data_IF_571708928299
#
_entry.id   IF_571708928299
#
_cell.length_a   1.000
_cell.length_b   1.000
_cell.length_c   1.000
_cell.angle_alpha   90.00
_cell.angle_beta   90.00
_cell.angle_gamma   90.00
#
_symmetry.space_group_name_H-M   'P 1'
#
loop_
_entity.id
_entity.type
_entity.pdbx_description
1 polymer ?
#
# COMPACT_ATOMS: atom_id res chain seq x y z
N UNK A 1 15.24 10.97 -22.30
CA UNK A 1 14.31 12.10 -21.96
C UNK A 1 14.09 12.81 -20.11
N UNK A 2 14.57 13.36 -19.75
CA UNK A 2 14.29 14.13 -18.30
C UNK A 2 12.93 14.37 -18.06
N UNK A 3 12.15 14.17 -16.84
CA UNK A 3 11.19 13.87 -16.79
C UNK A 3 10.64 15.21 -16.70
N UNK A 4 11.56 16.26 -16.29
CA UNK A 4 11.61 17.94 -16.20
C UNK A 4 11.55 18.50 -17.64
N UNK A 5 11.98 17.87 -18.34
CA UNK A 5 11.70 18.46 -19.95
C UNK A 5 10.27 18.23 -20.60
N UNK A 6 9.54 17.11 -19.99
CA UNK A 6 8.56 16.63 -20.23
C UNK A 6 7.53 18.03 -19.99
N UNK A 7 7.60 18.36 -19.46
CA UNK A 7 6.65 19.23 -18.32
C UNK A 7 5.68 20.46 -19.27
N UNK A 8 6.65 21.43 -19.74
CA UNK A 8 6.10 22.47 -20.42
C UNK A 8 4.95 22.60 -20.06
N UNK A 9 3.79 22.48 -20.62
CA UNK A 9 2.43 23.03 -19.78
C UNK A 9 1.82 21.99 -19.73
N UNK A 10 1.83 20.83 -20.04
CA UNK A 10 1.13 19.48 -20.34
C UNK A 10 1.96 18.53 -20.00
N UNK A 11 1.60 16.91 -19.06
CA UNK A 11 2.18 16.30 -19.50
C UNK A 11 1.17 15.16 -20.09
N UNK A 12 1.60 14.33 -20.97
CA UNK A 12 0.54 13.01 -21.41
C UNK A 12 -0.04 12.07 -20.46
N UNK A 13 -0.98 11.61 -20.67
CA UNK A 13 -1.56 10.58 -19.47
C UNK A 13 -1.21 9.62 -18.68
N UNK A 14 -0.15 9.28 -20.19
CA UNK A 14 0.44 7.88 -19.78
C UNK A 14 1.73 8.50 -18.78
N UNK A 15 2.40 9.60 -19.14
CA UNK A 15 3.53 10.08 -18.01
C UNK A 15 2.74 10.54 -16.68
N UNK A 16 1.80 10.85 -16.39
CA UNK A 16 1.18 10.99 -15.37
C UNK A 16 0.76 9.09 -14.31
N UNK A 17 0.08 8.92 -15.15
CA UNK A 17 0.57 7.41 -15.08
C UNK A 17 1.47 6.57 -13.95
N UNK A 18 2.75 6.97 -14.88
CA UNK A 18 4.41 6.69 -14.21
C UNK A 18 4.60 7.33 -13.66
N UNK A 19 4.34 8.68 -13.09
CA UNK A 19 4.63 9.00 -12.21
C UNK A 19 3.90 8.75 -11.37
N UNK A 20 2.61 8.34 -10.72
CA UNK A 20 1.65 7.95 -10.26
C UNK A 20 2.18 6.64 -9.36
N UNK A 21 2.43 5.86 -10.50
CA UNK A 21 3.01 4.28 -10.43
C UNK A 21 4.34 4.43 -9.60
N UNK A 22 5.22 5.53 -9.75
CA UNK A 22 6.39 5.18 -9.16
C UNK A 22 6.36 5.47 -7.32
N UNK A 23 5.25 6.63 -7.49
CA UNK A 23 4.94 7.14 -5.99
C UNK A 23 4.59 5.63 -5.14
N UNK A 24 3.57 4.81 -6.28
CA UNK A 24 2.95 4.18 -4.85
C UNK A 24 3.83 3.04 -4.63
N UNK A 25 4.76 2.68 -5.87
CA UNK A 25 6.15 1.74 -5.63
C UNK A 25 7.03 1.95 -4.40
N UNK A 26 6.97 3.55 -3.99
CA UNK A 26 7.89 4.08 -3.14
C UNK A 26 7.44 4.12 -2.04
N UNK A 27 5.96 4.10 -1.72
CA UNK A 27 5.43 3.80 -0.61
C UNK A 27 5.56 1.95 -0.42
N UNK A 28 5.20 1.22 -1.37
CA UNK A 28 5.25 -0.23 -0.71
C UNK A 28 6.62 -0.50 -0.28
N UNK A 29 7.71 0.20 -1.02
CA UNK A 29 9.18 0.08 -1.18
C UNK A 29 9.73 -0.17 0.82
N UNK A 30 8.96 0.65 1.23
CA UNK A 30 9.40 0.47 3.05
C UNK A 30 8.55 -0.80 3.45
N UNK A 31 9.70 -1.40 4.25
CA UNK A 31 9.32 -2.81 5.00
C UNK A 31 8.04 -2.84 5.87
N UNK A 32 7.96 -1.96 6.73
CA UNK A 32 7.12 -2.04 7.35
C UNK A 32 5.85 -1.73 6.99
N UNK A 33 5.04 -1.05 5.81
CA UNK A 33 4.35 -0.83 5.18
C UNK A 33 3.95 -1.76 4.10
N UNK A 34 4.82 -2.98 3.57
CA UNK A 34 5.00 -3.84 2.74
C UNK A 34 4.22 -5.16 3.59
N UNK A 35 4.89 -5.17 5.11
CA UNK A 35 3.82 -5.82 5.78
C UNK A 35 3.58 -6.32 6.48
N UNK A 36 2.72 -4.96 6.27
CA UNK A 36 1.42 -4.47 6.19
C UNK A 36 0.33 -5.37 5.30
N UNK A 37 0.88 -5.16 4.29
CA UNK A 37 0.00 -5.15 3.05
C UNK A 37 -0.25 -6.85 2.96
N UNK A 38 1.27 -7.50 2.98
CA UNK A 38 1.07 -8.98 3.28
C UNK A 38 0.28 -9.18 3.96
N UNK A 39 0.26 -8.97 5.61
CA UNK A 39 -0.59 -9.91 6.72
C UNK A 39 -2.42 -9.29 5.80
N UNK A 40 -2.45 -8.08 5.05
CA UNK A 40 -4.06 -8.11 4.66
C UNK A 40 -4.23 -8.98 3.47
N UNK A 41 -3.36 -10.06 2.72
CA UNK A 41 -3.64 -10.80 1.71
C UNK A 41 -5.17 -11.70 1.41
N UNK A 42 -5.28 -12.34 3.01
CA UNK A 42 -5.71 -13.55 3.40
C UNK A 42 -7.12 -13.03 3.69
N UNK A 43 -6.05 -11.88 4.73
CA UNK A 43 -7.58 -11.39 5.86
C UNK A 43 -7.96 -9.83 6.27
N UNK A 44 -8.95 -9.51 6.46
CA UNK A 44 -9.07 -8.16 6.84
C UNK A 44 -8.49 -8.36 8.86
N UNK A 45 -8.11 -7.48 9.05
CA UNK A 45 -7.17 -7.06 10.46
C UNK A 45 -7.97 -5.62 10.88
N UNK A 46 -8.24 -5.67 12.41
CA UNK A 46 -7.90 -4.35 12.72
C UNK A 46 -6.60 -4.31 13.61
N UNK A 47 -6.66 -2.70 13.99
CA UNK A 47 -5.41 -1.81 14.18
C UNK A 47 -4.37 -3.13 14.77
N UNK A 48 -5.62 -3.58 16.11
CA UNK A 48 -5.08 -3.66 17.67
C UNK A 48 -3.99 -5.22 17.16
N UNK A 49 -4.55 -5.98 16.33
CA UNK A 49 -4.05 -7.29 15.53
C UNK A 49 -3.11 -7.20 14.98
N UNK A 50 -3.26 -6.10 14.11
CA UNK A 50 -2.03 -6.06 13.23
C UNK A 50 -0.63 -5.41 14.02
N UNK A 51 -0.78 -4.24 15.19
CA UNK A 51 0.32 -4.01 15.60
C UNK A 51 0.35 -5.25 16.78
N UNK A 52 0.22 -6.16 17.41
CA UNK A 52 0.46 -7.40 18.33
C UNK A 52 0.77 -8.52 17.11
N UNK A 53 0.47 -8.87 15.75
CA UNK A 53 1.46 -9.40 15.29
C UNK A 53 2.90 -8.62 14.83
N UNK A 54 2.77 -8.01 14.61
CA UNK A 54 4.27 -7.04 14.19
C UNK A 54 4.83 -6.89 15.58
N UNK A 55 4.56 -7.39 16.83
CA UNK A 55 5.45 -6.58 17.66
C UNK A 55 5.52 -4.96 17.65
N UNK A 56 4.68 -3.87 17.04
CA UNK A 56 4.44 -2.18 16.84
C UNK A 56 3.37 -1.73 17.78
N UNK A 57 3.38 -0.55 18.46
CA UNK A 57 2.75 -0.01 18.89
C UNK A 57 1.35 0.53 18.37
N UNK A 58 0.15 0.60 18.54
CA UNK A 58 -1.19 0.91 17.67
C UNK A 58 -0.46 2.35 16.85
N UNK A 59 -0.11 3.49 17.93
CA UNK A 59 0.06 4.45 17.05
C UNK A 59 0.87 4.37 15.69
N UNK A 60 1.64 3.81 16.20
CA UNK A 60 2.71 3.86 14.55
C UNK A 60 2.30 2.85 13.52
N UNK A 61 1.06 1.68 13.88
CA UNK A 61 0.53 0.90 13.05
C UNK A 61 -0.26 2.18 12.22
N UNK A 62 -1.31 2.81 13.47
CA UNK A 62 -2.41 3.72 12.73
C UNK A 62 -1.94 4.65 11.60
N UNK A 63 -0.57 5.37 11.81
CA UNK A 63 0.21 6.04 10.97
C UNK A 63 0.41 5.38 10.02
N UNK A 64 0.84 4.59 9.74
CA UNK A 64 1.09 3.40 8.33
C UNK A 64 -0.45 3.19 7.72
N UNK A 65 -0.98 2.21 8.34
CA UNK A 65 -2.35 2.49 7.70
C UNK A 65 -3.09 3.66 6.85
N UNK A 66 -2.56 5.02 7.83
CA UNK A 66 -3.30 6.36 6.89
C UNK A 66 -2.12 6.76 5.44
N UNK A 67 -1.18 6.37 5.97
CA UNK A 67 -0.45 6.35 4.68
C UNK A 67 -1.03 5.76 3.51
N UNK A 68 -1.06 4.34 3.73
CA UNK A 68 -1.54 3.37 2.99
C UNK A 68 -3.15 3.15 2.32
N UNK A 69 -3.56 3.97 3.42
CA UNK A 69 -5.00 4.78 2.75
C UNK A 69 -5.16 5.48 1.66
N UNK A 70 -4.08 6.78 2.00
CA UNK A 70 -4.09 8.07 1.47
C UNK A 70 -3.28 7.49 -0.28
N UNK A 71 -2.79 6.61 -0.11
CA UNK A 71 -2.91 6.21 -1.84
C UNK A 71 -3.30 4.89 -1.81
N UNK A 72 -4.48 4.28 -1.36
CA UNK A 72 -5.57 3.91 -1.77
C UNK A 72 -5.06 1.99 -2.13
N UNK A 73 -4.18 2.09 -1.16
CA UNK A 73 -3.74 0.51 -1.25
C UNK A 73 -4.87 -0.30 -0.12
N UNK A 74 -5.01 0.70 1.04
CA UNK A 74 -6.01 -0.29 1.97
C UNK A 74 -7.08 0.23 1.89
N UNK A 75 -7.97 -0.13 2.91
CA UNK A 75 -9.42 0.72 3.26
C UNK A 75 -9.52 -0.01 4.39
N UNK A 76 -11.14 0.41 4.75
CA UNK A 76 -11.58 -0.29 5.91
C UNK A 76 -12.98 -0.10 5.90
N UNK A 77 -13.48 -1.12 6.97
CA UNK A 77 -14.73 -0.81 7.43
C UNK A 77 -15.33 -1.11 8.62
N UNK A 78 -15.72 -0.13 9.35
CA UNK A 78 -16.57 0.00 10.60
C UNK A 78 -17.21 -0.87 10.80
N UNK A 79 -17.34 -1.67 12.42
CA UNK A 79 -17.84 -2.68 12.78
C UNK A 79 -17.95 -2.42 14.45
N UNK A 80 -19.38 -0.99 14.32
CA UNK A 80 -19.01 -0.17 16.03
C UNK A 80 -18.13 0.19 16.17
N UNK A 81 -17.12 0.05 16.85
CA UNK A 81 -15.91 1.16 17.73
C UNK A 81 -15.09 0.39 16.66
N UNK A 82 -14.70 -0.48 16.09
CA UNK A 82 -13.52 -1.54 15.39
C UNK A 82 -13.37 -1.36 13.98
N UNK A 83 -12.43 -0.42 13.38
CA UNK A 83 -12.18 -0.51 11.93
C UNK A 83 -11.25 -1.66 11.77
N UNK A 84 -11.96 -2.30 10.34
CA UNK A 84 -11.55 -3.72 9.74
C UNK A 84 -10.67 -3.12 8.66
N UNK A 85 -9.28 -3.47 8.60
CA UNK A 85 -8.74 -2.79 7.54
C UNK A 85 -8.76 -4.11 6.36
N UNK A 86 -8.82 -3.56 5.20
CA UNK A 86 -8.28 -5.08 3.77
C UNK A 86 -7.53 -3.83 2.60
N UNK A 87 -7.53 -4.95 1.67
CA UNK A 87 -6.61 -4.06 0.32
C UNK A 87 -7.48 -3.65 -0.50
N UNK A 88 -7.58 -2.55 -0.48
CA UNK A 88 -8.19 -2.18 -1.07
C UNK A 88 -9.00 -2.41 -2.68
N UNK A 89 -8.46 -2.98 -3.51
CA UNK A 89 -8.52 -4.04 -4.83
C UNK A 89 -7.79 -5.23 -4.91
N UNK A 90 -8.39 -5.97 -5.64
CA UNK A 90 -7.73 -7.09 -6.53
C UNK A 90 -6.21 -6.84 -7.08
N UNK A 91 -6.58 -5.64 -7.61
CA UNK A 91 -5.17 -4.94 -8.44
C UNK A 91 -3.96 -4.92 -7.40
N UNK A 92 -4.10 -4.52 -6.13
CA UNK A 92 -3.31 -4.40 -4.85
C UNK A 92 -2.52 -6.07 -4.34
N UNK A 93 -3.74 -6.98 -4.18
CA UNK A 93 -3.38 -7.78 -4.22
C UNK A 93 -2.22 -8.79 -5.62
N UNK A 94 -3.04 -8.82 -6.50
CA UNK A 94 -2.49 -9.21 -7.35
C UNK A 94 -0.89 -8.75 -7.57
N UNK A 95 -0.45 -7.12 -7.71
CA UNK A 95 0.44 -6.71 -7.61
C UNK A 95 1.83 -7.39 -6.75
N UNK A 96 1.49 -7.60 -5.53
CA UNK A 96 2.12 -7.88 -4.18
C UNK A 96 2.43 -9.30 -4.11
N UNK A 97 1.20 -10.01 -4.69
CA UNK A 97 1.60 -11.63 -4.97
C UNK A 97 2.30 -11.90 -6.47
N UNK A 98 2.50 -11.17 -7.10
CA UNK A 98 3.27 -11.38 -8.29
C UNK A 98 4.70 -11.10 -8.02
N UNK A 99 4.69 -10.12 -7.16
CA UNK A 99 6.13 -9.46 -7.08
C UNK A 99 6.83 -10.48 -5.75
N UNK A 100 6.08 -10.86 -4.57
CA UNK A 100 6.40 -11.95 -4.00
C UNK A 100 6.93 -13.24 -4.59
N UNK A 101 6.20 -13.75 -5.93
CA UNK A 101 6.27 -14.77 -6.46
C UNK A 101 7.87 -14.54 -7.30
N UNK A 102 8.04 -13.41 -7.70
CA UNK A 102 8.79 -12.79 -8.54
C UNK A 102 9.94 -13.21 -7.63
N UNK A 103 10.38 -12.70 -6.65
CA UNK A 103 11.62 -12.76 -5.75
C UNK A 103 11.80 -14.17 -5.54
N UNK A 104 10.63 -14.80 -4.94
CA UNK A 104 11.24 -16.23 -4.62
C UNK A 104 11.79 -16.70 -5.64
N UNK A 105 11.67 -16.75 -7.25
CA UNK A 105 12.26 -17.60 -8.30
C UNK A 105 13.46 -17.15 -8.29
N UNK A 106 14.29 -16.07 -7.56
CA UNK A 106 15.42 -15.45 -7.95
C UNK A 106 16.69 -16.24 -7.46
#
# INVERSE_FOLDING_TARGET
MDMNEIKGDYMSDKQESLLKLAELFKILGDPTRLKIVELLLDNEMCVNHIAETMGMGQSAISHQLRVLRQARLVTYRKDGKTAYYSLNDDHVECLVRMGMEHVAHQ
#
